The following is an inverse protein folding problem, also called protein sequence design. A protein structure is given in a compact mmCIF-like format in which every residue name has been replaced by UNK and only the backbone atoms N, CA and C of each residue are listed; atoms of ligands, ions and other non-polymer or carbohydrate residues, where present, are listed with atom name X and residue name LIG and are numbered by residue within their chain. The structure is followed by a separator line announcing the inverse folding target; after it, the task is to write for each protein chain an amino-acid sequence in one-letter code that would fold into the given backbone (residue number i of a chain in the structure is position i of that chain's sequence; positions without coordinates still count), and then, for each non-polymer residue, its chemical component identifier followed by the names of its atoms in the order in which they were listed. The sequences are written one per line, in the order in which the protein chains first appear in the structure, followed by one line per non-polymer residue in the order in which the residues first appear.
data_IF_424333569232
#
_entry.id   IF_424333569232
#
_cell.length_a   1.000
_cell.length_b   1.000
_cell.length_c   1.000
_cell.angle_alpha   90.00
_cell.angle_beta   90.00
_cell.angle_gamma   90.00
#
_symmetry.space_group_name_H-M   'P 1'
#
loop_
_entity.id
_entity.type
_entity.pdbx_description
1 polymer ?
#
# COMPACT_ATOMS: atom_id res chain seq x y z
N UNK A 1 16.71 -4.21 15.32
CA UNK A 1 15.42 -4.06 14.57
C UNK A 1 15.01 -2.34 14.33
N UNK A 2 14.94 -1.49 13.63
CA UNK A 2 14.49 -0.04 13.55
C UNK A 2 12.65 -0.79 13.70
N UNK A 3 12.10 -0.51 15.18
CA UNK A 3 10.69 -0.44 15.30
C UNK A 3 10.14 1.07 14.27
N UNK A 4 9.71 1.16 13.25
CA UNK A 4 8.89 2.37 12.90
C UNK A 4 7.40 2.58 13.66
N UNK A 5 7.63 3.56 13.72
CA UNK A 5 6.31 4.39 14.83
C UNK A 5 5.27 4.02 14.25
N UNK A 6 3.73 3.85 14.98
CA UNK A 6 2.62 3.22 14.29
C UNK A 6 2.02 4.79 13.40
N UNK A 7 2.42 5.60 14.19
CA UNK A 7 1.99 6.63 13.16
C UNK A 7 1.86 7.13 12.17
N UNK A 8 3.36 6.51 11.79
CA UNK A 8 4.26 6.13 10.51
C UNK A 8 3.48 5.28 9.08
N UNK A 9 3.65 4.31 10.09
CA UNK A 9 2.42 3.10 9.06
C UNK A 9 1.42 3.66 8.79
N UNK A 10 0.06 4.28 9.93
CA UNK A 10 -1.02 4.84 9.37
C UNK A 10 -0.84 5.75 8.64
N UNK A 11 0.13 6.39 8.10
CA UNK A 11 0.16 7.71 6.79
C UNK A 11 0.67 7.42 5.37
N UNK A 12 1.18 5.96 5.17
CA UNK A 12 1.38 5.43 4.32
C UNK A 12 0.69 5.19 3.00
N UNK A 13 -0.44 4.45 3.69
CA UNK A 13 -1.50 4.18 2.35
C UNK A 13 -2.26 5.14 1.99
N UNK A 14 -2.15 6.29 1.15
CA UNK A 14 -3.55 7.22 1.14
C UNK A 14 -4.93 7.03 0.47
N UNK A 15 -4.85 6.12 -0.48
CA UNK A 15 -5.90 6.14 -1.37
C UNK A 15 -5.89 4.63 -2.35
N UNK A 16 -7.15 3.87 -2.45
CA UNK A 16 -7.14 2.77 -3.11
C UNK A 16 -7.39 3.55 -4.75
N UNK A 17 -6.65 2.55 -5.39
CA UNK A 17 -6.83 3.00 -7.21
C UNK A 17 -7.79 2.58 -7.84
N UNK A 18 -8.98 2.67 -8.15
CA UNK A 18 -9.97 2.00 -8.86
C UNK A 18 -10.08 2.57 -10.47
N UNK A 19 -9.52 1.71 -11.28
CA UNK A 19 -9.37 1.83 -12.76
C UNK A 19 -10.05 0.53 -13.21
N UNK A 20 -10.05 0.49 -14.90
CA UNK A 20 -10.43 -0.42 -15.32
C UNK A 20 -9.07 -1.36 -15.69
N UNK A 21 -7.89 -1.00 -15.20
CA UNK A 21 -6.38 -1.70 -15.31
C UNK A 21 -6.56 -2.40 -13.91
N UNK A 22 -6.51 -1.69 -13.02
CA UNK A 22 -6.28 -2.15 -11.63
C UNK A 22 -7.89 -3.18 -11.24
N UNK A 23 -8.47 -3.12 -11.64
CA UNK A 23 -9.48 -4.17 -11.45
C UNK A 23 -9.29 -5.49 -12.56
N UNK A 24 -8.87 -5.17 -13.46
CA UNK A 24 -8.62 -6.66 -14.87
C UNK A 24 -7.28 -7.29 -13.56
N UNK A 25 -6.23 -6.47 -13.41
CA UNK A 25 -5.08 -7.33 -12.39
C UNK A 25 -5.40 -7.66 -10.97
N UNK A 26 -7.01 -7.13 -10.57
CA UNK A 26 -7.74 -8.02 -8.64
C UNK A 26 -7.97 -8.91 -9.51
N UNK A 27 -8.50 -9.68 -10.78
CA UNK A 27 -9.35 -10.44 -11.09
C UNK A 27 -8.06 -11.51 -11.80
N UNK A 28 -7.28 -11.18 -12.27
CA UNK A 28 -6.02 -11.50 -12.92
C UNK A 28 -5.12 -12.42 -11.76
N UNK A 29 -4.67 -11.61 -10.58
CA UNK A 29 -3.57 -11.66 -10.44
C UNK A 29 -3.68 -11.61 -8.38
N UNK A 30 -5.10 -11.41 -8.43
CA UNK A 30 -5.56 -11.17 -6.97
C UNK A 30 -4.43 -9.87 -6.38
N UNK A 31 -4.27 -8.63 -7.00
CA UNK A 31 -3.12 -7.84 -7.05
C UNK A 31 -4.49 -6.53 -6.54
N UNK A 32 -3.75 -5.86 -5.75
CA UNK A 32 -4.24 -3.89 -4.96
C UNK A 32 -4.00 -3.62 -5.83
N UNK A 33 -4.46 -2.21 -6.11
CA UNK A 33 -3.61 -1.13 -6.30
C UNK A 33 -3.58 0.02 -5.54
N UNK A 34 -2.48 0.94 -5.05
CA UNK A 34 -3.01 1.81 -3.66
C UNK A 34 -1.85 3.38 -4.42
N UNK A 35 -2.54 4.23 -4.03
CA UNK A 35 -1.93 5.46 -3.76
C UNK A 35 -0.73 5.73 -2.68
N UNK A 36 -0.04 5.68 -2.53
CA UNK A 36 0.88 5.69 -0.88
C UNK A 36 1.70 6.98 -1.09
N UNK A 37 2.40 7.30 -0.01
CA UNK A 37 3.18 8.52 0.19
C UNK A 37 4.33 8.27 -0.54
N UNK A 38 4.61 9.54 -0.84
CA UNK A 38 5.96 9.50 -2.06
C UNK A 38 7.24 9.35 -1.00
N UNK A 39 7.42 8.88 0.04
CA UNK A 39 8.15 8.79 0.56
C UNK A 39 8.32 7.29 1.06
N UNK A 40 7.56 6.52 0.99
CA UNK A 40 7.44 4.88 1.51
C UNK A 40 8.38 4.37 1.02
N UNK A 41 8.84 3.51 1.49
CA UNK A 41 9.57 2.03 1.03
C UNK A 41 9.01 0.97 0.96
N UNK A 42 9.06 -0.06 -0.20
CA UNK A 42 8.60 -1.19 0.07
C UNK A 42 8.64 -2.30 1.24
N UNK A 43 9.95 -1.93 2.35
CA UNK A 43 8.81 -3.04 3.16
C UNK A 43 8.03 -1.80 4.55
N UNK A 44 7.74 -0.74 4.21
CA UNK A 44 6.68 -0.22 4.93
C UNK A 44 5.39 0.24 3.91
N UNK A 45 5.60 0.04 2.70
CA UNK A 45 4.17 -0.41 2.54
C UNK A 45 3.53 -1.85 2.66
N UNK A 46 4.52 -2.65 2.80
CA UNK A 46 4.20 -4.39 3.34
C UNK A 46 3.68 -3.84 4.31
N UNK A 47 4.20 -3.45 5.50
CA UNK A 47 3.28 -3.20 6.84
C UNK A 47 2.52 -2.36 6.99
N UNK A 48 1.88 -1.64 6.10
CA UNK A 48 1.53 -0.94 6.29
C UNK A 48 -0.21 -1.53 5.73
N UNK A 49 0.42 -2.78 4.89
CA UNK A 49 -1.07 -3.63 4.51
C UNK A 49 -1.09 -4.76 5.32
N UNK A 50 -0.50 -5.37 5.94
CA UNK A 50 -0.28 -6.56 6.47
C UNK A 50 -1.06 -6.15 8.14
N UNK A 51 -1.33 -4.33 8.51
CA UNK A 51 -1.29 -4.31 9.90
C UNK A 51 -2.79 -4.43 10.13
#
# INVERSE_FOLDING_TARGET
MAVMSQQRIMSILLEPKITEKSTMIGELNNQYVFKVAKSATKPEIKKAVEL
#
